data_IF_110876428954
#
_entry.id   IF_110876428954
#
_cell.length_a   1.000
_cell.length_b   1.000
_cell.length_c   1.000
_cell.angle_alpha   90.00
_cell.angle_beta   90.00
_cell.angle_gamma   90.00
#
_symmetry.space_group_name_H-M   'P 1'
#
loop_
_entity.id
_entity.type
_entity.pdbx_description
1 polymer ?
#
# COMPACT_ATOMS: atom_id res chain seq x y z
N UNK A 1 8.74 -63.99 -39.47
CA UNK A 1 7.48 -63.36 -39.28
C UNK A 1 7.19 -62.32 -37.95
N UNK A 2 8.69 -62.58 -37.08
CA UNK A 2 8.88 -62.36 -35.53
C UNK A 2 8.48 -60.84 -34.97
N UNK A 3 8.96 -59.87 -35.77
CA UNK A 3 9.03 -58.28 -35.72
C UNK A 3 7.80 -58.01 -35.07
N UNK A 4 6.71 -58.00 -35.68
CA UNK A 4 5.61 -57.17 -35.27
C UNK A 4 5.07 -57.20 -34.47
N UNK A 5 5.17 -58.08 -33.81
CA UNK A 5 5.07 -59.04 -31.97
C UNK A 5 5.18 -57.96 -31.10
N UNK A 6 6.94 -57.44 -31.29
CA UNK A 6 7.39 -57.04 -30.12
C UNK A 6 7.30 -55.66 -30.13
N UNK A 7 6.78 -55.20 -31.06
CA UNK A 7 6.77 -53.83 -31.29
C UNK A 7 5.33 -53.47 -30.47
N UNK A 8 4.54 -54.60 -31.35
CA UNK A 8 3.04 -53.96 -30.75
C UNK A 8 3.08 -54.22 -28.74
N UNK A 9 4.00 -55.05 -28.20
CA UNK A 9 4.07 -55.80 -26.86
C UNK A 9 4.34 -54.69 -26.46
N UNK A 10 5.68 -54.11 -26.76
CA UNK A 10 6.25 -52.62 -26.10
C UNK A 10 5.46 -51.21 -26.11
N UNK A 11 4.60 -50.99 -27.61
CA UNK A 11 3.61 -50.09 -27.96
C UNK A 11 2.49 -50.19 -26.75
N UNK A 12 2.23 -51.44 -26.24
CA UNK A 12 0.94 -51.53 -25.72
C UNK A 12 1.77 -51.90 -24.21
N UNK A 13 2.62 -51.51 -23.42
CA UNK A 13 3.51 -51.76 -22.45
C UNK A 13 3.39 -49.87 -22.04
N UNK A 14 3.98 -49.78 -23.49
CA UNK A 14 4.40 -47.77 -23.23
C UNK A 14 3.05 -47.14 -23.02
N UNK A 15 1.65 -47.73 -23.44
CA UNK A 15 1.09 -46.57 -23.13
C UNK A 15 0.46 -46.76 -22.68
N UNK A 16 0.18 -48.00 -22.10
CA UNK A 16 -0.67 -48.45 -20.70
C UNK A 16 0.01 -48.61 -19.07
N UNK A 17 1.58 -47.82 -19.17
CA UNK A 17 2.56 -47.52 -18.48
C UNK A 17 2.38 -45.91 -18.27
N UNK A 18 2.27 -45.22 -19.42
CA UNK A 18 1.98 -43.67 -19.49
C UNK A 18 1.11 -43.23 -19.22
N UNK A 19 -0.48 -43.89 -19.93
CA UNK A 19 -1.52 -43.23 -19.27
C UNK A 19 -1.69 -43.29 -17.59
N UNK A 20 -1.37 -44.77 -17.02
CA UNK A 20 -1.79 -44.72 -15.73
C UNK A 20 -1.61 -43.70 -14.62
N UNK A 21 0.53 -43.45 -15.39
CA UNK A 21 1.08 -42.29 -14.50
C UNK A 21 0.60 -41.01 -14.99
N UNK A 22 0.37 -40.73 -16.12
CA UNK A 22 -0.65 -39.55 -16.10
C UNK A 22 -1.34 -39.04 -15.97
N UNK A 23 -2.38 -40.22 -15.09
CA UNK A 23 -3.31 -39.68 -14.67
C UNK A 23 -3.68 -39.46 -13.29
N UNK A 24 -1.98 -39.33 -12.59
CA UNK A 24 -1.84 -38.93 -11.18
C UNK A 24 -1.24 -37.46 -11.03
N UNK A 25 -0.92 -37.02 -12.46
CA UNK A 25 -0.90 -35.95 -12.21
C UNK A 25 -1.71 -34.77 -12.82
N UNK A 26 -2.26 -33.64 -12.31
CA UNK A 26 -3.00 -32.51 -13.01
C UNK A 26 -2.70 -31.42 -14.31
N UNK A 27 -3.23 -31.23 -14.82
CA UNK A 27 -3.11 -31.01 -16.17
C UNK A 27 -1.67 -29.65 -15.79
N UNK A 28 -2.08 -28.35 -15.16
CA UNK A 28 -1.02 -27.14 -15.15
C UNK A 28 0.21 -28.19 -14.51
N UNK A 29 0.84 -28.93 -13.65
CA UNK A 29 1.68 -29.67 -13.49
C UNK A 29 2.58 -30.24 -14.85
N UNK A 30 1.86 -30.40 -15.85
CA UNK A 30 3.07 -30.74 -17.18
C UNK A 30 3.64 -29.96 -18.07
N UNK A 31 3.42 -28.53 -17.76
CA UNK A 31 3.77 -26.93 -17.56
C UNK A 31 4.94 -27.06 -16.63
N UNK A 32 4.60 -26.88 -15.65
CA UNK A 32 5.26 -26.75 -14.32
C UNK A 32 6.14 -27.23 -14.00
N UNK A 33 6.38 -28.70 -14.09
CA UNK A 33 7.00 -29.67 -14.03
C UNK A 33 7.96 -30.99 -15.08
N UNK A 34 7.52 -30.18 -16.25
CA UNK A 34 7.85 -30.94 -17.68
C UNK A 34 9.13 -32.09 -17.04
N UNK A 35 10.08 -31.37 -16.94
CA UNK A 35 11.37 -32.34 -16.92
C UNK A 35 10.94 -33.60 -15.38
N UNK A 36 10.71 -32.93 -14.76
CA UNK A 36 10.11 -34.16 -13.35
C UNK A 36 9.44 -35.23 -13.62
N UNK A 37 8.38 -34.51 -14.23
CA UNK A 37 7.60 -35.85 -14.69
C UNK A 37 7.72 -36.61 -15.80
N UNK A 38 8.90 -35.86 -16.74
CA UNK A 38 9.12 -36.71 -17.91
C UNK A 38 10.41 -37.93 -17.24
N UNK A 39 11.39 -37.14 -16.15
CA UNK A 39 12.08 -37.96 -15.71
C UNK A 39 11.48 -39.06 -14.78
N UNK A 40 10.38 -38.92 -14.46
CA UNK A 40 9.48 -40.04 -13.47
C UNK A 40 9.38 -40.92 -14.57
N UNK A 41 8.37 -40.34 -15.37
CA UNK A 41 7.65 -41.11 -16.64
C UNK A 41 8.89 -42.10 -17.35
N UNK A 42 9.67 -41.92 -17.45
CA UNK A 42 11.61 -42.57 -18.14
C UNK A 42 11.32 -43.99 -17.08
N UNK A 43 11.48 -43.28 -16.22
CA UNK A 43 11.99 -44.58 -14.57
C UNK A 43 10.87 -45.62 -15.08
N UNK A 44 10.09 -45.17 -14.57
CA UNK A 44 8.68 -46.21 -14.62
C UNK A 44 8.42 -47.26 -15.58
N UNK A 45 8.67 -45.92 -16.92
CA UNK A 45 8.74 -47.11 -18.28
C UNK A 45 9.64 -47.97 -18.43
N UNK A 46 10.56 -47.46 -17.90
CA UNK A 46 11.92 -48.40 -18.47
C UNK A 46 11.34 -50.08 -17.29
N UNK A 47 11.09 -49.25 -16.05
CA UNK A 47 11.08 -51.04 -14.99
C UNK A 47 9.74 -51.69 -15.76
N UNK A 48 9.21 -51.00 -16.55
CA UNK A 48 7.71 -51.84 -17.05
C UNK A 48 8.17 -52.73 -17.96
N UNK A 49 9.29 -52.02 -19.39
CA UNK A 49 9.96 -52.46 -20.38
C UNK A 49 10.86 -53.70 -20.45
N UNK A 50 11.54 -53.75 -19.03
CA UNK A 50 12.87 -54.21 -18.38
C UNK A 50 12.01 -55.88 -18.34
N UNK A 51 10.84 -55.97 -17.70
CA UNK A 51 10.23 -57.37 -17.79
C UNK A 51 9.90 -57.74 -19.00
N UNK A 52 9.88 -57.24 -20.12
CA UNK A 52 9.76 -57.34 -21.31
C UNK A 52 10.66 -57.49 -22.09
N UNK A 53 12.50 -57.44 -21.50
CA UNK A 53 13.82 -57.60 -21.79
C UNK A 53 13.99 -56.33 -22.76
N UNK A 54 13.15 -55.08 -22.74
CA UNK A 54 13.34 -54.25 -23.87
C UNK A 54 13.63 -53.06 -22.42
N UNK A 55 14.82 -51.97 -23.09
CA UNK A 55 15.12 -50.64 -22.11
C UNK A 55 15.11 -49.28 -22.73
N UNK A 56 13.91 -48.67 -22.21
CA UNK A 56 14.38 -47.32 -22.48
C UNK A 56 15.22 -46.30 -22.65
N UNK A 57 16.13 -45.80 -23.44
CA UNK A 57 17.02 -45.21 -23.47
C UNK A 57 16.74 -43.66 -23.04
N UNK A 58 15.45 -42.73 -23.59
CA UNK A 58 14.97 -41.98 -23.72
C UNK A 58 13.81 -41.54 -23.86
N UNK A 59 13.14 -40.74 -23.66
CA UNK A 59 11.80 -40.19 -23.23
C UNK A 59 11.80 -39.44 -23.11
N UNK A 60 10.36 -38.43 -23.62
CA UNK A 60 10.37 -37.16 -23.94
C UNK A 60 8.95 -37.03 -24.47
N UNK A 61 8.11 -35.90 -23.67
CA UNK A 61 7.06 -35.69 -24.05
C UNK A 61 6.53 -34.63 -25.03
N UNK A 62 6.25 -34.64 -26.21
CA UNK A 62 6.32 -33.87 -27.60
C UNK A 62 5.06 -32.88 -27.54
N UNK A 63 3.77 -33.39 -27.37
CA UNK A 63 2.91 -32.71 -27.61
C UNK A 63 1.89 -32.76 -26.07
N UNK A 64 1.12 -32.03 -25.17
CA UNK A 64 0.06 -32.47 -24.47
C UNK A 64 -0.70 -31.76 -24.80
N UNK A 65 -2.03 -32.65 -25.31
CA UNK A 65 -3.97 -32.01 -25.18
C UNK A 65 -4.56 -31.95 -24.30
N UNK A 66 -4.89 -30.68 -23.55
CA UNK A 66 -5.71 -30.54 -23.20
C UNK A 66 -7.29 -30.16 -23.82
N UNK A 67 -8.14 -30.03 -23.25
CA UNK A 67 -9.38 -29.83 -23.36
C UNK A 67 -9.66 -27.97 -23.25
N UNK A 68 -9.94 -27.32 -23.90
CA UNK A 68 -9.81 -25.78 -24.44
C UNK A 68 -10.54 -25.52 -22.58
N UNK A 69 -11.61 -25.96 -22.19
CA UNK A 69 -11.92 -25.59 -20.94
C UNK A 69 -10.92 -25.71 -19.94
N UNK A 70 -9.91 -25.58 -20.05
CA UNK A 70 -8.79 -25.27 -18.63
C UNK A 70 -7.93 -23.77 -19.43
N UNK A 71 -8.07 -23.45 -20.78
CA UNK A 71 -7.40 -22.12 -20.87
C UNK A 71 -8.37 -20.80 -20.11
N UNK A 72 -9.58 -21.38 -20.24
CA UNK A 72 -10.54 -20.46 -19.50
C UNK A 72 -10.58 -19.35 -17.59
N UNK A 73 -10.44 -20.78 -17.40
CA UNK A 73 -9.97 -20.97 -16.19
C UNK A 73 -8.65 -20.19 -15.78
N UNK A 74 -7.17 -20.13 -16.26
CA UNK A 74 -6.02 -19.66 -15.82
C UNK A 74 -6.84 -18.53 -16.41
N UNK A 75 -7.07 -17.63 -17.13
CA UNK A 75 -6.97 -16.48 -18.05
C UNK A 75 -8.13 -15.98 -16.95
N UNK A 76 -9.82 -16.47 -16.48
CA UNK A 76 -10.28 -16.11 -15.78
C UNK A 76 -9.42 -15.62 -14.17
N UNK A 77 -8.43 -16.68 -13.64
CA UNK A 77 -7.68 -16.79 -11.90
C UNK A 77 -6.68 -15.42 -12.51
N UNK A 78 -6.13 -15.08 -13.32
CA UNK A 78 -5.37 -14.20 -13.78
C UNK A 78 -6.41 -13.01 -13.76
N UNK A 79 -7.23 -12.59 -14.33
CA UNK A 79 -7.99 -11.71 -14.14
C UNK A 79 -8.31 -11.18 -13.03
N UNK A 80 -8.96 -12.25 -12.28
CA UNK A 80 -9.61 -12.10 -10.71
C UNK A 80 -8.37 -11.83 -9.67
N UNK A 81 -7.52 -12.40 -9.89
CA UNK A 81 -6.13 -11.68 -9.27
C UNK A 81 -5.20 -10.18 -9.17
N UNK A 82 -5.68 -9.67 -11.00
CA UNK A 82 -5.73 -8.11 -11.04
C UNK A 82 -6.53 -8.01 -10.80
N UNK A 83 -7.91 -7.82 -10.60
CA UNK A 83 -8.91 -7.18 -10.06
C UNK A 83 -8.61 -6.85 -8.56
N UNK A 84 -8.95 -8.06 -8.24
CA UNK A 84 -8.26 -8.20 -6.28
C UNK A 84 -6.79 -6.91 -6.04
N UNK A 85 -5.76 -7.50 -6.67
CA UNK A 85 -4.93 -6.18 -6.81
C UNK A 85 -5.32 -4.58 -6.98
N UNK A 86 -6.31 -4.40 -7.93
CA UNK A 86 -6.39 -2.88 -8.08
C UNK A 86 -7.66 -2.52 -6.93
N UNK A 87 -8.56 -3.53 -6.45
CA UNK A 87 -9.25 -3.01 -5.58
C UNK A 87 -8.63 -2.39 -4.28
N UNK A 88 -7.15 -3.91 -3.76
CA UNK A 88 -6.53 -3.32 -2.53
C UNK A 88 -5.62 -1.94 -2.70
N UNK A 89 -5.04 -1.48 -4.23
CA UNK A 89 -4.83 -0.41 -4.46
C UNK A 89 -5.38 0.80 -4.04
N UNK A 90 -7.02 0.70 -4.77
CA UNK A 90 -7.90 1.77 -4.86
C UNK A 90 -8.02 2.00 -3.51
N UNK A 91 -8.42 0.87 -2.37
CA UNK A 91 -8.78 0.70 -0.73
C UNK A 91 -7.51 1.55 -0.25
N UNK A 92 -6.56 1.10 -0.78
CA UNK A 92 -5.18 2.28 0.08
C UNK A 92 -4.93 3.21 -0.68
N UNK A 93 -5.39 4.06 -1.71
CA UNK A 93 -5.51 5.43 -1.77
C UNK A 93 -6.76 6.30 -1.17
N UNK A 94 -8.06 5.02 -1.00
CA UNK A 94 -9.24 5.82 -0.10
C UNK A 94 -8.38 6.25 1.30
N UNK A 95 -7.66 5.34 1.92
CA UNK A 95 -7.49 5.16 3.15
C UNK A 95 -6.67 6.43 3.59
N UNK A 96 -5.20 6.49 2.36
CA UNK A 96 -4.48 7.99 2.24
C UNK A 96 -5.12 9.18 2.27
N UNK A 97 -6.32 9.31 1.52
CA UNK A 97 -6.81 10.70 1.31
C UNK A 97 -7.94 10.43 2.40
N UNK A 98 -8.03 9.66 2.88
CA UNK A 98 -8.78 10.09 4.21
C UNK A 98 -8.25 10.56 5.85
N UNK A 99 -6.86 9.75 5.57
CA UNK A 99 -6.05 10.54 6.54
C UNK A 99 -5.30 11.89 6.20
N UNK A 100 -5.27 12.12 4.70
CA UNK A 100 -4.75 13.70 4.79
C UNK A 100 -6.25 14.58 5.09
N UNK A 101 -7.51 14.01 5.02
CA UNK A 101 -8.81 14.96 4.97
C UNK A 101 -8.59 15.67 6.51
N UNK A 102 -8.29 14.39 6.93
CA UNK A 102 -8.39 14.04 8.89
C UNK A 102 -7.05 15.55 9.18
N UNK A 103 -5.94 14.98 8.57
CA UNK A 103 -4.91 15.94 8.93
C UNK A 103 -4.85 17.72 8.33
N UNK A 104 -5.78 17.57 7.33
CA UNK A 104 -6.81 19.12 6.93
C UNK A 104 -7.30 19.44 7.70
N UNK A 105 -8.27 19.06 8.40
CA UNK A 105 -9.46 19.22 9.44
C UNK A 105 -8.60 19.64 10.76
N UNK A 106 -7.85 18.70 11.38
CA UNK A 106 -6.71 19.50 12.50
C UNK A 106 -6.04 20.78 12.23
N UNK A 107 -5.01 20.80 11.12
CA UNK A 107 -4.60 21.91 10.88
C UNK A 107 -5.08 23.44 10.71
N UNK A 108 -6.12 23.22 9.84
CA UNK A 108 -7.89 24.45 10.04
C UNK A 108 -7.91 24.33 10.99
N UNK A 109 -8.39 23.66 12.32
CA UNK A 109 -8.93 23.79 13.50
C UNK A 109 -7.69 24.80 14.09
N UNK A 110 -6.37 24.22 14.21
CA UNK A 110 -5.17 24.48 14.88
C UNK A 110 -5.33 26.33 14.04
N UNK A 111 -4.83 26.05 12.79
CA UNK A 111 -5.31 28.09 12.44
C UNK A 111 -6.06 28.50 12.79
N UNK A 112 -7.39 28.14 12.88
CA UNK A 112 -8.68 28.85 13.64
C UNK A 112 -7.97 29.40 15.36
N UNK A 113 -7.61 28.24 15.57
CA UNK A 113 -7.04 28.62 17.29
C UNK A 113 -6.25 29.77 17.48
N UNK A 114 -4.88 29.77 16.83
CA UNK A 114 -3.82 30.55 16.87
C UNK A 114 -4.48 32.11 16.47
N UNK A 115 -4.83 31.81 15.06
CA UNK A 115 -5.51 33.13 14.94
C UNK A 115 -6.68 34.23 15.99
N UNK A 116 -7.23 33.43 16.95
CA UNK A 116 -8.12 33.70 17.79
C UNK A 116 -7.23 34.31 19.03
N UNK A 117 -6.53 33.09 19.37
CA UNK A 117 -5.04 33.77 20.62
C UNK A 117 -4.60 34.99 20.05
N UNK A 118 -4.17 35.19 18.95
CA UNK A 118 -3.08 36.33 17.93
C UNK A 118 -4.65 38.11 18.51
N UNK A 119 -5.25 37.33 17.82
CA UNK A 119 -6.62 38.52 18.16
C UNK A 119 -6.66 38.86 19.09
N UNK A 120 -7.05 38.23 20.04
CA UNK A 120 -7.16 38.43 21.65
C UNK A 120 -5.67 39.09 22.30
N UNK A 121 -4.53 38.56 22.11
CA UNK A 121 -3.41 38.96 22.73
C UNK A 121 -3.30 40.49 22.09
N UNK A 122 -3.14 40.76 20.71
CA UNK A 122 -3.45 42.00 19.81
C UNK A 122 -4.21 42.83 20.88
N UNK A 123 -5.69 42.58 21.05
CA UNK A 123 -6.47 43.21 21.65
C UNK A 123 -6.12 43.80 23.34
N UNK A 124 -5.53 42.74 24.15
CA UNK A 124 -5.01 43.11 25.13
C UNK A 124 -3.92 44.21 25.22
N UNK A 125 -2.81 44.06 24.32
CA UNK A 125 -1.93 44.78 24.12
C UNK A 125 -2.62 46.25 23.64
N UNK A 126 -3.63 46.73 22.76
CA UNK A 126 -4.37 47.63 22.42
C UNK A 126 -4.24 48.34 23.78
N UNK A 127 -5.28 47.82 24.30
CA UNK A 127 -6.02 48.05 25.73
C UNK A 127 -4.65 48.66 26.56
N UNK A 128 -4.06 47.71 27.17
CA UNK A 128 -2.77 48.39 27.91
C UNK A 128 -2.28 49.52 27.49
N UNK A 129 -1.69 49.60 26.16
CA UNK A 129 -1.55 50.40 25.58
C UNK A 129 -1.77 51.64 25.61
N UNK A 130 -3.47 52.16 25.57
CA UNK A 130 -4.31 52.92 25.78
C UNK A 130 -4.44 53.46 27.50
N UNK A 131 -4.33 52.51 27.89
CA UNK A 131 -4.18 52.66 29.40
C UNK A 131 -3.62 53.21 30.21
N UNK A 132 -2.18 52.91 29.46
CA UNK A 132 -1.00 53.84 30.20
C UNK A 132 -0.73 54.99 29.54
N UNK A 133 -1.64 54.61 28.03
CA UNK A 133 -1.63 56.20 27.97
C UNK A 133 -2.00 57.38 28.54
N UNK A 134 -3.52 56.90 28.98
CA UNK A 134 -4.35 57.88 29.84
C UNK A 134 -3.48 58.00 30.86
N UNK A 135 -3.14 57.09 31.81
CA UNK A 135 -2.64 57.28 33.20
C UNK A 135 -1.22 58.47 32.51
N UNK A 136 -0.59 58.59 31.72
CA UNK A 136 0.37 59.37 31.08
C UNK A 136 -0.11 60.33 31.84
N UNK A 137 -0.92 60.69 30.65
CA UNK A 137 -1.28 61.91 30.40
C UNK A 137 -2.17 62.53 31.67
N UNK A 138 -2.93 62.25 32.38
CA UNK A 138 -3.41 62.19 33.96
C UNK A 138 -2.58 62.54 34.80
N UNK A 139 -1.62 61.88 34.95
CA UNK A 139 -0.43 62.58 35.82
C UNK A 139 0.36 63.73 35.34
N UNK A 140 0.21 63.84 33.98
CA UNK A 140 1.12 65.08 33.23
C UNK A 140 0.60 66.38 33.34
N UNK A 141 -1.05 66.19 33.87
CA UNK A 141 -1.83 67.28 34.18
C UNK A 141 -1.59 67.56 35.35
N UNK A 142 -1.87 66.70 36.66
CA UNK A 142 -2.06 66.55 37.37
C UNK A 142 -0.66 67.34 37.97
N UNK A 143 0.62 66.79 37.41
CA UNK A 143 1.74 67.70 38.07
C UNK A 143 1.78 69.02 37.31
N UNK A 144 1.58 69.24 36.18
CA UNK A 144 1.11 70.57 35.48
C UNK A 144 0.66 71.90 36.40
N UNK A 145 -0.82 71.13 37.22
CA UNK A 145 -1.37 72.04 38.07
C UNK A 145 -0.72 72.22 39.10
N UNK A 146 -0.20 71.06 39.84
CA UNK A 146 0.96 71.58 41.10
C UNK A 146 1.83 72.82 40.86
N UNK A 147 2.36 72.88 39.92
CA UNK A 147 3.52 73.42 39.13
C UNK A 147 3.12 74.60 39.49
N UNK A 148 1.88 75.25 38.87
CA UNK A 148 1.45 76.21 38.33
C UNK A 148 0.72 77.15 39.99
N UNK A 149 0.04 75.68 40.53
CA UNK A 149 -0.30 76.26 42.07
C UNK A 149 0.97 76.90 43.38
N UNK A 150 2.66 75.91 42.78
CA UNK A 150 3.61 76.50 43.32
C UNK A 150 3.92 77.79 42.87
N UNK A 151 3.70 78.04 41.86
CA UNK A 151 4.61 79.27 41.10
C UNK A 151 3.76 80.75 41.80
N UNK A 152 2.44 80.40 41.99
CA UNK A 152 1.15 81.40 42.09
C UNK A 152 1.94 81.29 44.14
N UNK A 153 1.79 80.53 44.62
CA UNK A 153 2.21 80.71 45.78
C UNK A 153 3.68 81.03 46.18
N UNK A 154 4.66 81.27 45.45
CA UNK A 154 5.96 81.70 45.60
C UNK A 154 5.91 83.19 45.08
N UNK A 155 5.04 83.77 44.17
CA UNK A 155 4.57 84.96 44.19
C UNK A 155 3.50 86.21 44.81
N UNK A 156 2.75 85.18 45.46
CA UNK A 156 2.50 86.09 47.05
C UNK A 156 3.22 85.65 48.46
N UNK A 157 4.55 85.54 48.41
CA UNK A 157 5.11 84.99 49.59
C UNK A 157 6.54 86.44 49.00
N UNK A 158 6.75 86.90 47.64
CA UNK A 158 7.52 88.11 47.66
C UNK A 158 6.93 88.99 47.67
N UNK A 159 5.88 89.88 48.33
CA UNK A 159 4.93 90.70 48.12
C UNK A 159 5.03 90.92 49.55
N UNK A 160 5.66 90.58 50.94
CA UNK A 160 6.01 90.57 51.96
C UNK A 160 7.34 90.89 51.98
#
# INVERSE_FOLDING_TARGET
MNNLEYERTFTRIARDTIVQIASTYEAPQYWQKRKDIGLKLQEELNKELQKAFAHCVFFQILRVNLPDTFDVSIVNTQVEMQNKRMKQFEQEAIRIMKEIEVLKSETERQIKTINAEAQAEQYKILKEADVHLYMKILLFIFFFQKKQNKIKEQSYKKCY
#
